data_IF_031388694468
#
_entry.id   IF_031388694468
#
_cell.length_a   1.000
_cell.length_b   1.000
_cell.length_c   1.000
_cell.angle_alpha   90.00
_cell.angle_beta   90.00
_cell.angle_gamma   90.00
#
_symmetry.space_group_name_H-M   'P 1'
#
loop_
_entity.id
_entity.type
_entity.pdbx_description
1 polymer ?
#
# COMPACT_ATOMS: atom_id res chain seq x y z
N UNK A 1 0.17 42.89 -7.85
CA UNK A 1 0.34 41.29 -8.74
C UNK A 1 1.09 40.54 -7.75
N UNK A 2 0.38 39.80 -7.17
CA UNK A 2 0.94 38.43 -6.18
C UNK A 2 2.35 37.66 -6.74
N UNK A 3 3.23 37.49 -6.16
CA UNK A 3 3.94 37.06 -6.60
C UNK A 3 3.91 35.49 -6.53
N UNK A 4 3.66 34.84 -7.82
CA UNK A 4 3.17 33.63 -7.55
C UNK A 4 4.32 32.55 -6.97
N UNK A 5 3.78 32.07 -5.86
CA UNK A 5 5.27 31.23 -5.08
C UNK A 5 5.53 29.79 -6.56
N UNK A 6 7.06 29.92 -6.48
CA UNK A 6 7.20 28.97 -7.54
C UNK A 6 8.34 28.02 -6.56
N UNK A 7 8.13 26.75 -6.27
CA UNK A 7 8.82 25.69 -5.48
C UNK A 7 9.36 24.49 -6.84
N UNK A 8 10.61 24.53 -6.04
CA UNK A 8 11.68 24.13 -6.87
C UNK A 8 12.05 22.29 -6.32
N UNK A 9 12.02 21.37 -6.60
CA UNK A 9 11.99 20.50 -6.01
C UNK A 9 12.39 19.19 -6.69
N UNK A 10 13.11 18.06 -6.44
CA UNK A 10 13.71 16.91 -7.32
C UNK A 10 12.37 16.26 -7.44
N UNK A 11 11.47 16.04 -6.62
CA UNK A 11 10.26 14.73 -7.29
C UNK A 11 9.08 15.50 -6.60
N UNK A 12 8.07 15.89 -7.96
CA UNK A 12 7.05 15.80 -7.55
C UNK A 12 5.82 14.86 -7.27
N UNK A 13 5.07 13.99 -6.76
CA UNK A 13 4.09 12.99 -5.98
C UNK A 13 3.23 13.51 -6.16
N UNK A 14 2.02 12.66 -7.06
CA UNK A 14 0.44 12.98 -6.95
C UNK A 14 0.33 12.00 -6.76
N UNK A 15 -0.57 12.33 -5.24
CA UNK A 15 -1.57 10.85 -4.45
C UNK A 15 -0.93 10.82 -3.12
N UNK A 16 -1.77 10.86 -2.50
CA UNK A 16 -1.70 10.94 -0.54
C UNK A 16 -2.00 9.14 -0.38
N UNK A 17 -2.14 8.73 -0.77
CA UNK A 17 -2.30 6.80 -0.61
C UNK A 17 -1.16 6.53 0.05
N UNK A 18 -0.93 5.30 0.20
CA UNK A 18 0.12 4.13 0.91
C UNK A 18 1.33 4.32 -0.29
N UNK A 19 1.14 4.25 -1.84
CA UNK A 19 2.17 4.48 -2.62
C UNK A 19 2.97 5.81 -2.59
N UNK A 20 2.02 6.91 -2.64
CA UNK A 20 2.81 8.08 -2.54
C UNK A 20 3.52 8.51 -1.28
N UNK A 21 3.21 8.29 -0.16
CA UNK A 21 3.70 8.46 1.53
C UNK A 21 5.01 7.75 1.48
N UNK A 22 4.98 6.68 0.85
CA UNK A 22 5.88 5.58 1.09
C UNK A 22 7.18 6.15 0.19
N UNK A 23 6.77 6.38 -1.41
CA UNK A 23 7.79 7.27 -2.28
C UNK A 23 8.02 8.34 -1.38
N UNK A 24 7.58 9.18 -1.05
CA UNK A 24 8.10 10.55 -0.58
C UNK A 24 8.63 10.20 0.68
N UNK A 25 8.46 9.61 1.54
CA UNK A 25 9.70 9.14 2.81
C UNK A 25 10.88 8.51 2.75
N UNK A 26 10.53 7.27 1.60
CA UNK A 26 12.23 6.84 0.90
C UNK A 26 12.72 8.16 0.34
N UNK A 27 12.35 8.83 -0.59
CA UNK A 27 12.81 9.87 -1.42
C UNK A 27 13.17 10.67 -0.68
N UNK A 28 12.56 11.41 0.62
CA UNK A 28 12.96 12.48 1.44
C UNK A 28 14.05 11.93 2.51
N UNK A 29 13.96 11.01 2.55
CA UNK A 29 15.45 10.36 3.90
C UNK A 29 16.58 9.83 2.65
N UNK A 30 16.37 9.56 1.47
CA UNK A 30 17.97 9.86 0.62
C UNK A 30 17.90 11.50 0.10
N UNK A 31 17.97 12.33 1.09
CA UNK A 31 17.90 13.56 0.87
C UNK A 31 17.68 14.33 -0.49
N UNK A 32 16.56 13.81 -0.92
CA UNK A 32 15.76 14.46 -2.13
C UNK A 32 14.73 15.86 -1.85
N UNK A 33 14.72 16.77 -2.39
CA UNK A 33 13.69 17.51 -1.91
C UNK A 33 12.39 16.74 -3.18
N UNK A 34 11.57 16.91 -1.71
CA UNK A 34 10.09 16.55 -2.23
C UNK A 34 8.68 16.78 -2.25
N UNK A 35 7.79 17.11 -3.05
CA UNK A 35 6.36 17.80 -2.80
C UNK A 35 5.50 16.71 -3.03
N UNK A 36 4.42 16.54 -1.96
CA UNK A 36 3.59 15.43 -2.13
C UNK A 36 2.31 16.59 -2.11
N UNK A 37 1.19 16.17 -3.52
CA UNK A 37 0.06 16.45 -2.87
C UNK A 37 -0.91 15.84 -3.34
N UNK A 38 -1.71 15.58 -2.36
CA UNK A 38 -3.13 15.14 -2.14
C UNK A 38 -4.15 15.88 -2.31
N UNK A 39 -5.42 15.66 -2.90
CA UNK A 39 -6.61 16.37 -3.73
C UNK A 39 -7.50 16.65 -2.21
N UNK A 40 -7.61 15.46 -1.96
CA UNK A 40 -8.30 15.24 -0.54
C UNK A 40 -7.16 15.39 0.94
N UNK A 41 -7.87 14.34 1.90
CA UNK A 41 -6.78 14.05 2.95
C UNK A 41 -5.99 12.84 2.88
N UNK A 42 -5.08 12.75 3.50
CA UNK A 42 -3.99 11.32 3.62
C UNK A 42 -5.20 10.22 3.69
N UNK A 43 -4.68 9.10 2.84
CA UNK A 43 -5.19 7.92 2.69
C UNK A 43 -6.74 7.57 3.15
N UNK A 44 -7.57 8.66 2.22
CA UNK A 44 -9.28 9.01 2.22
C UNK A 44 -10.03 8.30 1.53
N UNK A 45 -9.10 7.46 0.82
CA UNK A 45 -9.57 6.10 -0.48
C UNK A 45 -9.37 4.90 -0.57
N UNK A 46 -8.40 4.22 -1.20
CA UNK A 46 -8.13 2.66 -1.16
C UNK A 46 -7.53 2.56 0.21
N UNK A 47 -6.20 3.34 0.23
CA UNK A 47 -5.29 3.36 1.69
C UNK A 47 -6.62 2.66 3.13
N UNK A 48 -6.95 3.58 2.72
CA UNK A 48 -8.20 3.32 4.14
C UNK A 48 -9.13 2.57 4.05
N UNK A 49 -9.41 1.94 3.07
CA UNK A 49 -10.55 0.78 2.78
C UNK A 49 -10.04 -0.86 2.31
N UNK A 50 -8.82 -0.86 2.91
CA UNK A 50 -8.01 -2.17 2.55
C UNK A 50 -8.39 -3.36 3.80
N UNK A 51 -8.45 -4.38 3.24
CA UNK A 51 -8.59 -5.62 4.31
C UNK A 51 -7.32 -5.35 5.88
N UNK A 52 -6.90 -4.23 6.05
CA UNK A 52 -5.67 -4.10 7.06
C UNK A 52 -5.21 -4.89 7.29
N UNK A 53 -4.64 -5.46 6.08
CA UNK A 53 -3.47 -6.53 6.00
C UNK A 53 -2.15 -6.59 5.41
N UNK A 54 -0.99 -6.77 6.00
CA UNK A 54 0.43 -6.87 5.43
C UNK A 54 0.52 -8.49 5.54
N UNK A 55 0.43 -8.62 4.28
CA UNK A 55 0.17 -10.71 3.95
C UNK A 55 1.39 -11.01 2.68
N UNK A 56 1.79 -12.05 2.71
CA UNK A 56 2.58 -12.56 1.50
C UNK A 56 1.45 -12.95 0.24
N UNK A 57 0.01 -12.92 0.59
CA UNK A 57 -0.63 -13.19 -0.44
C UNK A 57 -0.23 -14.96 -0.81
N UNK A 58 -1.04 -15.40 0.44
CA UNK A 58 -1.15 -17.30 0.09
C UNK A 58 -1.55 -17.46 -1.37
N UNK A 59 -2.74 -16.68 -2.13
CA UNK A 59 -3.73 -17.33 -3.27
C UNK A 59 -2.55 -17.13 -4.08
N UNK A 60 -1.48 -16.09 -4.21
CA UNK A 60 -0.53 -16.24 -5.83
C UNK A 60 0.48 -17.32 -5.36
N UNK A 61 0.64 -17.97 -4.68
CA UNK A 61 1.12 -19.26 -4.27
C UNK A 61 0.64 -20.77 -5.49
N UNK A 62 -0.75 -20.19 -6.03
CA UNK A 62 -1.50 -20.49 -7.25
C UNK A 62 -0.88 -20.57 -8.27
N UNK A 63 -1.12 -19.40 -8.46
CA UNK A 63 -0.33 -18.71 -10.10
C UNK A 63 1.23 -18.82 -9.84
N UNK A 64 2.47 -19.56 -8.99
CA UNK A 64 3.82 -19.72 -8.88
C UNK A 64 4.24 -18.34 -9.13
N UNK A 65 3.68 -17.16 -8.03
CA UNK A 65 4.54 -16.01 -7.94
C UNK A 65 4.72 -16.49 -6.92
N UNK A 66 6.02 -17.08 -6.53
CA UNK A 66 6.92 -17.35 -5.28
C UNK A 66 7.72 -15.93 -5.24
N UNK A 67 8.07 -15.46 -5.93
CA UNK A 67 9.48 -14.24 -6.17
C UNK A 67 8.51 -13.09 -5.30
N UNK A 68 7.36 -12.50 -5.80
CA UNK A 68 6.31 -11.95 -5.28
C UNK A 68 5.99 -12.10 -4.30
N UNK A 69 5.46 -13.50 -3.14
CA UNK A 69 4.94 -13.95 -2.00
C UNK A 69 6.48 -13.79 -1.33
N UNK A 70 7.40 -14.04 -1.35
CA UNK A 70 9.04 -14.24 -0.41
C UNK A 70 8.87 -12.34 -0.31
N UNK A 71 9.49 -11.30 -1.20
CA UNK A 71 9.45 -10.04 -1.14
C UNK A 71 8.60 -9.57 -0.52
N UNK A 72 6.91 -9.73 -0.27
CA UNK A 72 6.30 -9.22 0.54
C UNK A 72 6.11 -10.28 1.78
N UNK A 73 6.36 -10.92 2.20
CA UNK A 73 6.74 -11.94 3.72
C UNK A 73 8.17 -11.47 3.83
N UNK A 74 8.62 -10.86 3.19
CA UNK A 74 10.15 -10.31 3.67
C UNK A 74 10.11 -8.97 4.70
N UNK A 75 8.71 -8.11 3.50
CA UNK A 75 8.32 -6.43 3.89
C UNK A 75 7.45 -6.62 4.99
N UNK A 76 6.65 -7.86 5.21
CA UNK A 76 5.97 -7.98 6.53
C UNK A 76 6.42 -8.33 7.85
N UNK A 77 7.48 -8.83 7.57
CA UNK A 77 8.49 -8.86 9.04
C UNK A 77 9.35 -7.42 9.50
N UNK A 78 9.69 -6.91 8.29
CA UNK A 78 10.55 -5.63 8.03
C UNK A 78 8.89 -4.39 8.81
N UNK A 79 7.79 -4.17 8.47
CA UNK A 79 6.93 -3.69 9.20
C UNK A 79 6.37 -3.79 10.41
N UNK A 80 6.41 -4.94 10.48
CA UNK A 80 6.16 -5.76 11.98
C UNK A 80 7.28 -5.09 12.78
N UNK A 81 8.23 -4.70 12.46
CA UNK A 81 9.00 -4.40 13.73
C UNK A 81 9.55 -2.82 13.68
N UNK A 82 8.94 -2.14 12.45
CA UNK A 82 9.69 -0.42 11.76
C UNK A 82 7.94 0.09 12.82
N UNK A 83 6.79 -0.68 12.80
CA UNK A 83 5.38 0.13 13.07
C UNK A 83 5.09 -1.24 13.89
N UNK A 84 5.52 -1.23 15.34
CA UNK A 84 5.09 -2.23 16.27
C UNK A 84 3.89 -1.63 17.08
N UNK A 85 3.74 -0.21 17.29
CA UNK A 85 2.19 0.44 17.39
C UNK A 85 1.00 0.55 16.94
N UNK A 86 1.42 0.42 15.67
CA UNK A 86 -0.33 0.21 14.70
C UNK A 86 -0.25 -1.02 14.17
N UNK A 87 0.95 -2.43 13.74
CA UNK A 87 1.02 -3.07 13.18
C UNK A 87 0.98 -4.29 14.34
N UNK A 88 0.79 -5.72 14.87
CA UNK A 88 0.65 -6.97 15.15
C UNK A 88 0.05 -8.24 14.12
N UNK A 89 0.47 -9.02 14.89
CA UNK A 89 0.01 -10.95 14.58
C UNK A 89 -1.00 -10.97 14.50
N UNK A 90 -1.43 -11.50 13.14
CA UNK A 90 -3.23 -11.69 13.53
C UNK A 90 -3.13 -13.12 12.88
N UNK A 91 -3.89 -13.88 13.92
CA UNK A 91 -3.75 -15.42 13.68
C UNK A 91 -5.06 -15.73 12.39
N UNK A 92 -4.94 -16.60 11.49
CA UNK A 92 -6.11 -16.71 10.78
C UNK A 92 -6.91 -18.35 10.46
N UNK A 93 -7.77 -18.48 10.85
CA UNK A 93 -8.46 -19.96 10.76
C UNK A 93 -9.29 -20.19 9.43
N UNK A 94 -8.32 -21.35 8.81
CA UNK A 94 -9.29 -21.66 7.15
C UNK A 94 -9.58 -23.01 7.60
N UNK A 95 -11.24 -23.14 7.83
CA UNK A 95 -12.46 -24.32 7.62
C UNK A 95 -12.07 -25.23 6.64
N UNK A 96 -11.52 -26.47 6.84
CA UNK A 96 -12.01 -27.15 5.89
C UNK A 96 -12.69 -28.20 5.60
N UNK A 97 -13.10 -28.36 4.38
CA UNK A 97 -14.51 -29.01 3.79
C UNK A 97 -14.04 -30.15 2.45
N UNK A 98 -14.65 -30.97 2.12
CA UNK A 98 -14.73 -31.68 1.31
C UNK A 98 -14.88 -31.26 -0.35
N UNK A 99 -15.32 -29.90 -0.64
CA UNK A 99 -15.25 -29.27 -1.79
C UNK A 99 -13.93 -28.47 -2.04
N UNK A 100 -13.15 -28.31 -1.18
CA UNK A 100 -12.14 -28.10 -1.55
C UNK A 100 -10.84 -28.68 -1.97
N UNK A 101 -9.61 -27.90 -1.79
CA UNK A 101 -8.59 -29.14 -2.06
C UNK A 101 -8.20 -30.02 -1.20
N UNK A 102 -7.39 -31.51 -1.51
CA UNK A 102 -6.97 -31.76 -0.49
C UNK A 102 -6.59 -31.64 0.82
N UNK A 103 -6.75 -31.90 1.87
CA UNK A 103 -6.27 -30.95 3.17
C UNK A 103 -4.60 -31.28 3.34
N UNK A 104 -3.62 -32.47 2.84
CA UNK A 104 -2.32 -32.58 2.37
C UNK A 104 -1.84 -31.26 1.67
N UNK A 105 -2.34 -30.72 0.36
CA UNK A 105 -2.32 -29.44 -0.41
C UNK A 105 -2.06 -28.35 0.17
N UNK A 106 -3.15 -28.02 0.85
CA UNK A 106 -3.24 -27.14 1.40
C UNK A 106 -2.33 -27.25 2.51
N UNK A 107 -2.00 -27.90 3.41
CA UNK A 107 -1.20 -27.92 4.37
C UNK A 107 0.81 -27.71 3.55
N UNK A 108 0.59 -28.65 2.51
CA UNK A 108 2.18 -28.12 1.85
C UNK A 108 1.82 -26.80 1.33
N UNK A 109 1.23 -26.17 0.66
CA UNK A 109 1.32 -24.89 0.92
C UNK A 109 1.39 -23.79 1.71
N UNK A 110 1.17 -23.95 3.12
CA UNK A 110 1.02 -23.28 4.20
C UNK A 110 2.95 -23.52 4.35
N UNK A 111 3.32 -24.83 4.48
CA UNK A 111 4.66 -25.02 4.92
C UNK A 111 5.60 -24.14 3.79
N UNK A 112 5.05 -24.20 2.61
CA UNK A 112 5.51 -23.38 1.73
C UNK A 112 5.63 -21.74 1.91
N UNK A 113 4.67 -21.33 2.29
CA UNK A 113 4.61 -19.85 2.54
C UNK A 113 5.38 -19.93 3.90
N UNK A 114 5.18 -20.80 4.81
CA UNK A 114 6.08 -20.44 6.21
C UNK A 114 7.58 -20.40 5.81
N UNK A 115 8.30 -21.14 4.88
CA UNK A 115 9.34 -21.48 4.59
C UNK A 115 10.13 -20.39 3.57
N UNK A 116 9.09 -19.52 2.55
CA UNK A 116 9.78 -18.68 1.79
C UNK A 116 10.70 -17.60 2.01
N UNK A 117 10.10 -16.82 2.96
CA UNK A 117 11.17 -16.51 3.65
C UNK A 117 11.19 -16.45 5.37
N UNK A 118 12.08 -16.07 6.19
CA UNK A 118 12.75 -16.32 7.47
C UNK A 118 11.31 -15.19 8.28
N UNK A 119 11.32 -16.39 9.34
CA UNK A 119 9.88 -15.52 9.95
C UNK A 119 10.53 -14.91 11.50
N UNK A 120 10.18 -14.24 12.09
CA UNK A 120 10.75 -14.02 13.48
C UNK A 120 10.17 -13.44 14.20
N UNK A 121 9.08 -12.66 13.84
CA UNK A 121 7.48 -12.20 15.12
C UNK A 121 6.99 -13.50 14.95
N UNK A 122 5.85 -13.83 13.51
CA UNK A 122 5.13 -14.25 13.78
C UNK A 122 4.69 -15.87 14.17
N UNK A 123 3.88 -15.99 14.06
CA UNK A 123 3.62 -17.62 14.76
C UNK A 123 3.51 -18.71 13.53
N UNK A 124 4.14 -19.85 13.33
CA UNK A 124 3.87 -20.97 12.03
C UNK A 124 2.60 -21.25 11.76
N UNK A 125 2.36 -21.89 10.90
CA UNK A 125 1.09 -22.48 10.41
C UNK A 125 1.02 -23.72 10.90
N UNK A 126 -0.05 -24.33 11.29
CA UNK A 126 -1.25 -25.45 11.69
C UNK A 126 -1.80 -26.09 11.17
N UNK A 127 -2.27 -27.62 11.42
CA UNK A 127 -3.75 -27.70 11.29
C UNK A 127 -4.26 -28.13 12.73
N UNK A 128 -5.78 -28.16 12.51
CA UNK A 128 -6.29 -28.09 14.14
C UNK A 128 -7.54 -28.69 13.58
N UNK A 129 -7.93 -29.31 15.28
CA UNK A 129 -9.85 -29.90 15.28
C UNK A 129 -10.53 -29.16 15.50
N UNK A 130 -11.03 -28.50 14.45
CA UNK A 130 -12.58 -27.46 14.94
C UNK A 130 -13.43 -27.95 16.00
N UNK A 131 -13.24 -29.22 16.30
CA UNK A 131 -14.43 -30.12 17.22
C UNK A 131 -14.40 -30.10 18.65
N UNK A 132 -12.58 -29.35 18.74
CA UNK A 132 -12.30 -28.63 20.15
C UNK A 132 -11.25 -27.27 20.17
N UNK A 133 -11.32 -26.96 18.91
CA UNK A 133 -10.63 -25.75 18.90
C UNK A 133 -11.68 -24.76 19.55
N UNK A 134 -11.47 -23.62 20.07
CA UNK A 134 -12.45 -22.27 20.08
C UNK A 134 -13.02 -21.64 18.74
N UNK A 135 -12.06 -21.73 17.37
CA UNK A 135 -13.00 -21.05 16.42
C UNK A 135 -13.74 -22.23 15.92
N UNK A 136 -13.80 -23.13 16.07
CA UNK A 136 -14.96 -24.50 15.67
C UNK A 136 -16.40 -24.05 16.29
N UNK A 137 -16.41 -23.07 17.53
CA UNK A 137 -17.63 -22.57 18.18
C UNK A 137 -18.49 -22.10 17.17
N UNK A 138 -18.24 -21.26 16.51
CA UNK A 138 -19.10 -20.49 15.69
C UNK A 138 -19.29 -21.54 13.95
N UNK A 139 -19.02 -22.34 14.11
CA UNK A 139 -18.28 -22.91 12.87
C UNK A 139 -20.39 -24.80 12.65
N UNK A 140 -20.42 -24.68 11.56
CA UNK A 140 -21.03 -26.06 11.53
C UNK A 140 -20.44 -27.16 11.86
N UNK A 141 -21.16 -27.88 12.64
CA UNK A 141 -20.71 -29.45 13.14
C UNK A 141 -20.06 -30.40 11.71
N UNK A 142 -20.42 -30.09 10.46
CA UNK A 142 -19.66 -30.74 9.69
C UNK A 142 -18.27 -30.28 9.15
N UNK A 143 -17.45 -28.92 9.69
CA UNK A 143 -16.15 -28.76 9.73
C UNK A 143 -15.36 -28.96 10.92
N UNK A 144 -14.98 -30.18 10.60
CA UNK A 144 -14.33 -30.60 12.07
C UNK A 144 -12.46 -30.31 11.54
N UNK A 145 -11.68 -30.08 10.27
CA UNK A 145 -10.95 -30.02 10.00
C UNK A 145 -10.16 -28.08 10.20
N UNK A 146 -9.27 -27.80 10.19
CA UNK A 146 -9.13 -26.46 9.79
C UNK A 146 -7.27 -26.63 10.07
N UNK A 147 -7.41 -25.18 9.33
CA UNK A 147 -5.38 -24.69 9.21
C UNK A 147 -5.72 -23.39 9.71
N UNK A 148 -4.50 -23.13 10.70
CA UNK A 148 -4.21 -22.56 11.39
C UNK A 148 -2.50 -21.45 10.87
N UNK A 149 -2.74 -20.30 10.17
CA UNK A 149 -1.68 -19.43 9.84
C UNK A 149 -1.34 -18.08 10.09
N UNK A 150 -0.60 -17.33 10.44
CA UNK A 150 -0.84 -16.01 10.68
C UNK A 150 -0.42 -15.29 9.48
N UNK A 151 -0.94 -13.18 9.10
CA UNK A 151 -0.24 -12.54 8.76
C UNK A 151 -0.14 -11.45 10.03
N UNK A 152 0.38 -10.06 9.30
CA UNK A 152 0.12 -9.26 10.06
C UNK A 152 -1.07 -7.95 9.83
N UNK A 153 -1.54 -8.00 11.20
CA UNK A 153 -2.71 -6.63 10.76
C UNK A 153 -2.06 -5.15 11.17
N UNK A 154 -2.90 -4.21 10.16
CA UNK A 154 -2.41 -2.71 10.33
C UNK A 154 -3.66 -1.92 10.41
N UNK A 155 -3.22 -0.73 10.92
CA UNK A 155 -4.17 0.10 10.82
C UNK A 155 -3.17 1.01 9.95
N UNK A 156 -4.19 0.87 8.70
CA UNK A 156 -3.59 1.30 7.18
C UNK A 156 -3.45 2.52 7.00
N UNK A 157 -4.57 3.56 7.40
CA UNK A 157 -4.93 4.74 7.48
C UNK A 157 -3.81 5.13 7.72
N UNK A 158 -3.56 5.00 9.47
CA UNK A 158 -2.30 5.16 10.24
C UNK A 158 -1.27 5.46 9.98
N UNK A 159 -0.52 4.06 8.72
CA UNK A 159 0.73 3.22 8.16
C UNK A 159 0.65 4.87 7.25
N UNK A 160 -0.17 5.35 6.56
CA UNK A 160 -0.30 6.13 5.76
C UNK A 160 0.52 7.69 6.62
N UNK A 161 -0.86 8.23 7.05
CA UNK A 161 -0.71 9.15 7.77
C UNK A 161 1.41 9.15 8.34
N UNK A 162 1.84 8.18 8.92
CA UNK A 162 3.37 7.92 9.39
C UNK A 162 4.34 8.42 8.46
N UNK A 163 3.87 7.77 7.35
CA UNK A 163 4.52 7.61 6.51
C UNK A 163 4.85 9.68 5.70
N UNK A 164 3.83 9.75 5.50
CA UNK A 164 3.93 10.68 5.41
C UNK A 164 4.70 12.02 6.58
N UNK A 165 4.23 11.61 7.68
CA UNK A 165 5.09 12.42 8.87
C UNK A 165 6.21 12.94 8.62
N UNK A 166 7.03 11.45 8.97
CA UNK A 166 8.16 10.89 8.35
C UNK A 166 9.15 11.39 7.26
N UNK A 167 7.74 11.53 6.06
CA UNK A 167 8.88 12.35 4.82
C UNK A 167 8.46 14.26 5.01
N UNK A 168 7.88 14.59 5.92
CA UNK A 168 7.49 15.91 6.58
C UNK A 168 8.67 16.26 7.25
N UNK A 169 9.21 15.32 8.25
CA UNK A 169 10.40 15.43 9.02
C UNK A 169 11.53 15.72 8.54
N UNK A 170 11.48 14.94 7.73
CA UNK A 170 12.56 14.82 6.43
C UNK A 170 12.70 16.08 5.56
N UNK A 171 11.76 17.03 5.48
CA UNK A 171 11.88 18.17 4.81
C UNK A 171 11.34 17.98 3.63
N UNK A 172 10.18 16.88 3.52
CA UNK A 172 9.30 16.97 2.79
C UNK A 172 8.15 17.84 2.83
N UNK A 173 7.31 18.93 2.26
CA UNK A 173 6.57 19.37 1.73
C UNK A 173 5.07 18.68 1.07
N UNK A 174 4.12 18.39 2.04
CA UNK A 174 2.82 17.80 2.51
C UNK A 174 1.66 18.72 2.02
N UNK A 175 1.31 18.55 1.16
CA UNK A 175 0.22 19.25 0.76
C UNK A 175 -1.05 18.60 0.89
N UNK A 176 -2.18 18.28 1.33
CA UNK A 176 -3.39 17.83 1.94
C UNK A 176 -4.64 18.83 1.13
N UNK A 177 -5.80 18.05 0.70
CA UNK A 177 -6.59 19.32 0.03
C UNK A 177 -6.23 20.28 -0.86
N UNK A 178 -5.10 19.51 -2.22
CA UNK A 178 -4.42 20.24 -3.00
C UNK A 178 -4.68 19.44 -4.21
N UNK A 179 -5.10 19.83 -5.15
CA UNK A 179 -5.27 18.80 -6.40
C UNK A 179 -4.14 19.41 -7.18
N UNK A 180 -3.47 18.61 -8.40
CA UNK A 180 -2.69 18.92 -9.54
C UNK A 180 -3.09 18.91 -10.56
N UNK A 181 -3.35 20.44 -10.98
CA UNK A 181 -4.34 21.00 -11.97
C UNK A 181 -3.55 20.55 -13.21
N UNK A 182 -2.76 20.87 -13.37
CA UNK A 182 -1.57 20.87 -14.61
C UNK A 182 -0.61 19.90 -14.50
N UNK A 183 0.11 19.36 -15.54
CA UNK A 183 1.74 19.84 -15.54
C UNK A 183 2.00 19.31 -16.86
N UNK A 184 3.60 19.68 -17.12
CA UNK A 184 3.83 19.87 -18.58
C UNK A 184 4.93 19.45 -18.45
N UNK A 185 6.09 18.74 -19.27
CA UNK A 185 7.34 18.98 -19.73
C UNK A 185 7.50 19.93 -20.20
N UNK A 186 9.05 21.05 -19.93
CA UNK A 186 9.41 21.96 -20.21
C UNK A 186 11.08 22.11 -19.95
N UNK A 187 12.07 21.21 -20.97
CA UNK A 187 13.51 21.40 -20.94
C UNK A 187 13.31 19.75 -20.09
N UNK A 188 13.97 19.84 -19.07
CA UNK A 188 14.50 18.94 -18.28
C UNK A 188 13.58 18.49 -17.00
N UNK A 189 12.55 19.70 -16.92
CA UNK A 189 11.66 19.93 -15.68
C UNK A 189 10.63 19.73 -15.91
N UNK A 190 9.43 19.06 -15.21
CA UNK A 190 8.26 19.32 -15.19
C UNK A 190 7.50 20.83 -13.87
N UNK A 191 7.23 20.87 -15.17
CA UNK A 191 5.97 22.66 -14.45
C UNK A 191 4.44 22.03 -14.20
N UNK A 192 4.26 22.13 -13.05
CA UNK A 192 3.21 21.50 -12.49
C UNK A 192 2.43 22.71 -11.78
N UNK A 193 0.87 22.84 -11.81
CA UNK A 193 0.19 24.10 -10.82
C UNK A 193 -0.59 22.80 -10.14
N UNK A 194 -0.14 23.23 -8.80
CA UNK A 194 -1.07 22.37 -7.69
C UNK A 194 -2.30 23.97 -7.45
N UNK A 195 -3.44 23.24 -7.02
CA UNK A 195 -4.25 24.37 -6.84
C UNK A 195 -5.13 24.05 -5.52
N UNK A 196 -5.04 24.95 -4.14
CA UNK A 196 -5.72 24.15 -3.55
C UNK A 196 -7.15 24.45 -2.96
N UNK A 197 -7.62 23.56 -2.20
CA UNK A 197 -8.66 24.06 -2.05
C UNK A 197 -9.83 25.53 -1.73
N UNK A 198 -8.76 25.97 -1.05
CA UNK A 198 -9.50 27.68 -1.17
C UNK A 198 -9.29 28.63 -2.24
N UNK A 199 -8.97 27.58 -3.42
CA UNK A 199 -8.50 28.12 -4.50
C UNK A 199 -6.90 28.86 -4.68
N UNK A 200 -6.04 28.95 -3.88
CA UNK A 200 -4.60 29.53 -3.95
C UNK A 200 -4.16 28.48 -5.04
N UNK A 201 -3.26 28.86 -5.67
CA UNK A 201 -2.19 28.54 -6.70
C UNK A 201 -0.99 28.15 -6.24
N UNK A 202 -0.09 27.08 -6.66
CA UNK A 202 1.26 27.41 -6.42
C UNK A 202 1.97 26.17 -7.27
N UNK A 203 2.93 27.36 -8.15
CA UNK A 203 3.41 25.89 -9.08
C UNK A 203 4.77 25.50 -8.63
N UNK A 204 5.01 24.34 -9.17
CA UNK A 204 5.81 23.99 -8.77
C UNK A 204 7.05 23.13 -9.87
N UNK A 205 8.05 23.43 -10.01
CA UNK A 205 9.26 23.13 -10.71
C UNK A 205 10.09 21.78 -10.90
N UNK A 206 9.56 20.52 -10.72
CA UNK A 206 9.98 19.27 -10.80
C UNK A 206 11.08 18.41 -11.46
N UNK A 207 12.54 18.04 -10.98
CA UNK A 207 13.08 17.28 -11.99
C UNK A 207 12.24 15.68 -12.60
N UNK A 208 11.43 15.44 -11.55
CA UNK A 208 10.37 13.87 -11.85
C UNK A 208 8.89 14.08 -11.11
N UNK A 209 8.28 13.42 -12.33
CA UNK A 209 7.25 13.85 -11.39
C UNK A 209 6.41 11.92 -11.62
N UNK A 210 6.08 11.67 -10.18
CA UNK A 210 5.14 10.64 -9.77
C UNK A 210 4.13 10.61 -9.74
N UNK A 211 2.93 9.76 -10.70
CA UNK A 211 1.52 9.21 -10.72
C UNK A 211 1.13 8.33 -9.73
N UNK A 212 1.09 8.76 -8.41
CA UNK A 212 0.50 7.74 -7.53
C UNK A 212 -0.92 8.11 -7.04
N UNK A 213 -1.78 8.69 -7.75
CA UNK A 213 -2.79 8.97 -8.00
C UNK A 213 -4.01 7.71 -7.75
N UNK A 214 -3.32 6.29 -7.13
CA UNK A 214 -4.17 5.23 -7.47
C UNK A 214 -5.53 5.24 -8.78
N UNK A 215 -6.94 4.79 -7.83
CA UNK A 215 -7.82 4.52 -9.39
C UNK A 215 -7.91 6.05 -10.02
N UNK A 216 -7.29 6.63 -9.75
CA UNK A 216 -7.62 8.04 -10.46
C UNK A 216 -5.77 8.37 -10.89
N UNK A 217 -5.33 7.38 -11.47
CA UNK A 217 -3.98 7.30 -11.81
C UNK A 217 -4.24 7.66 -13.84
N UNK A 218 -5.00 6.98 -14.52
CA UNK A 218 -5.07 7.65 -15.84
C UNK A 218 -6.30 8.40 -15.99
N UNK A 219 -6.98 9.26 -15.07
CA UNK A 219 -7.32 10.38 -15.65
C UNK A 219 -6.78 11.81 -15.32
N UNK A 220 -5.75 11.16 -14.54
CA UNK A 220 -4.29 12.25 -13.86
C UNK A 220 -3.72 12.67 -15.63
N UNK A 221 -3.46 11.19 -16.31
CA UNK A 221 -2.53 11.37 -17.16
C UNK A 221 -3.48 11.99 -18.61
N UNK A 222 -4.60 11.80 -18.84
CA UNK A 222 -5.67 12.95 -19.68
C UNK A 222 -5.77 14.23 -19.39
N UNK A 223 -6.50 14.52 -17.98
CA UNK A 223 -7.02 15.67 -17.67
C UNK A 223 -5.36 16.55 -17.20
N UNK A 224 -4.86 16.17 -16.72
CA UNK A 224 -3.57 16.88 -15.98
C UNK A 224 -2.57 17.08 -17.19
N UNK A 225 -1.84 16.37 -17.52
CA UNK A 225 -0.87 16.13 -18.39
C UNK A 225 -1.32 15.91 -20.31
N UNK A 226 -2.51 16.26 -20.44
CA UNK A 226 -3.10 15.91 -21.81
C UNK A 226 -2.49 14.53 -22.57
N UNK A 227 -2.20 13.52 -21.85
CA UNK A 227 -1.10 12.49 -22.44
C UNK A 227 -2.46 11.24 -22.58
N UNK A 228 -2.41 10.49 -23.55
CA UNK A 228 -3.44 9.56 -23.79
C UNK A 228 -3.09 8.42 -22.83
N UNK A 229 -3.95 8.12 -21.94
CA UNK A 229 -3.87 6.60 -21.22
C UNK A 229 -3.24 5.30 -22.08
N UNK A 230 -2.32 5.28 -21.97
CA UNK A 230 -2.43 3.56 -23.32
C UNK A 230 -3.29 2.90 -22.90
N UNK A 231 -3.10 1.59 -22.97
CA UNK A 231 -4.37 0.79 -23.19
C UNK A 231 -4.49 0.69 -22.05
N UNK A 232 -5.90 1.34 -21.71
CA UNK A 232 -7.24 1.12 -20.40
C UNK A 232 -6.22 0.36 -19.03
N UNK A 233 -5.95 0.56 -18.65
CA UNK A 233 -5.68 -0.15 -16.69
C UNK A 233 -7.01 -0.16 -16.64
N UNK A 234 -7.27 -1.66 -16.48
CA UNK A 234 -8.55 -2.42 -16.31
C UNK A 234 -8.52 -2.39 -14.98
N UNK A 235 -9.31 -1.80 -14.58
CA UNK A 235 -9.00 -1.61 -12.86
C UNK A 235 -10.59 -3.18 -12.54
N UNK A 236 -10.34 -3.70 -12.14
CA UNK A 236 -10.87 -4.92 -11.47
C UNK A 236 -11.37 -4.54 -10.00
N UNK A 237 -12.86 -4.51 -9.91
CA UNK A 237 -13.12 -4.22 -8.53
C UNK A 237 -13.65 -6.06 -8.30
#
# INVERSE_FOLDING_TARGET
MSSQQVIATDVLIVGGGINGAGIARDAAGRGLSVVLCEKDDLASHTSSASTKLIHGGLRYLEHYEFGLVRKALIEREVLLRAAPHIMWPMRFVMPHDKGQRPSWMIRAGLLIYDFLAKREILPGSGGIDLRTHLAGEPLKAEFTKGFIYSDGWVDDARLVVLNALDAAEKGAQVFTHTSCISAKRVGDRWHAVLKHADGREVEVHARSLVNAAGPWAASFLEDALHHPAGKSLRLVK
#
